data_IF_050952625239
#
_entry.id   IF_050952625239
#
_cell.length_a   1.000
_cell.length_b   1.000
_cell.length_c   1.000
_cell.angle_alpha   90.00
_cell.angle_beta   90.00
_cell.angle_gamma   90.00
#
_symmetry.space_group_name_H-M   'P 1'
#
loop_
_entity.id
_entity.type
_entity.pdbx_description
1 polymer ?
#
# COMPACT_ATOMS: atom_id res chain seq x y z
N UNK A 1 -27.04 6.35 5.52
CA UNK A 1 -26.22 7.33 5.03
C UNK A 1 -25.45 5.81 3.82
N UNK A 2 -25.01 4.95 3.02
CA UNK A 2 -24.20 4.36 2.72
C UNK A 2 -23.20 4.93 2.11
N UNK A 3 -22.26 5.67 2.51
CA UNK A 3 -21.12 6.20 1.97
C UNK A 3 -20.47 5.83 0.55
N UNK A 4 -20.83 6.18 -0.44
CA UNK A 4 -20.16 5.51 -1.44
C UNK A 4 -18.78 6.21 -1.34
N UNK A 5 -18.10 4.56 -0.84
CA UNK A 5 -16.43 5.05 -0.89
C UNK A 5 -15.80 4.91 -1.87
N UNK A 6 -15.28 6.11 -2.92
CA UNK A 6 -14.62 6.07 -4.19
C UNK A 6 -13.38 5.15 -3.81
N UNK A 7 -13.40 4.29 -4.48
CA UNK A 7 -12.33 3.25 -4.64
C UNK A 7 -11.30 3.72 -4.16
N UNK A 8 -10.45 3.68 -3.55
CA UNK A 8 -8.64 4.06 -2.94
C UNK A 8 -7.67 3.50 -3.39
N UNK A 9 -8.21 3.30 -5.07
CA UNK A 9 -7.12 2.52 -6.27
C UNK A 9 -5.76 3.17 -5.93
N UNK A 10 -4.63 2.44 -6.10
CA UNK A 10 -3.50 3.17 -6.15
C UNK A 10 -2.59 3.21 -7.30
N UNK A 11 -2.39 4.04 -7.66
CA UNK A 11 -1.77 4.73 -8.50
C UNK A 11 0.32 4.66 -8.70
N UNK A 12 0.58 4.39 -9.43
CA UNK A 12 1.67 4.26 -10.21
C UNK A 12 2.51 5.77 -9.45
N UNK A 13 3.32 5.67 -8.33
CA UNK A 13 3.98 7.18 -7.75
C UNK A 13 3.02 8.04 -6.74
N UNK A 14 1.77 7.37 -6.21
CA UNK A 14 0.92 8.06 -5.29
C UNK A 14 1.18 7.29 -4.11
N UNK A 15 1.99 6.38 -3.86
CA UNK A 15 2.57 5.45 -2.40
C UNK A 15 2.20 5.64 -1.10
N UNK A 16 2.92 7.37 -0.96
CA UNK A 16 2.68 7.98 0.17
C UNK A 16 1.31 8.33 0.78
N UNK A 17 0.62 9.04 -0.42
CA UNK A 17 -0.57 9.50 -0.51
C UNK A 17 -1.84 8.26 0.00
N UNK A 18 -1.37 7.71 -0.85
CA UNK A 18 -2.41 6.53 -0.64
C UNK A 18 -2.71 5.54 0.37
N UNK A 19 -1.01 5.48 0.98
CA UNK A 19 -1.07 4.43 2.21
C UNK A 19 -1.67 5.20 3.70
N UNK A 20 -1.59 6.72 3.52
CA UNK A 20 -2.33 7.85 4.46
C UNK A 20 -3.57 7.81 4.52
N UNK A 21 -3.90 7.73 3.26
CA UNK A 21 -5.45 7.78 3.17
C UNK A 21 -5.97 6.28 3.50
N UNK A 22 -5.20 4.77 3.07
CA UNK A 22 -5.90 3.81 3.15
C UNK A 22 -5.59 3.35 4.65
N UNK A 23 -4.70 3.99 5.44
CA UNK A 23 -4.77 3.91 7.21
C UNK A 23 -5.71 4.68 7.67
N UNK A 24 -6.76 5.84 7.34
CA UNK A 24 -7.40 6.73 7.34
C UNK A 24 -8.52 6.22 7.65
N UNK A 25 -8.99 5.42 6.00
CA UNK A 25 -9.87 5.09 5.87
C UNK A 25 -10.55 3.26 6.73
N UNK A 26 -8.98 2.52 7.01
CA UNK A 26 -9.52 1.55 7.77
C UNK A 26 -9.75 1.75 9.18
N UNK A 27 -9.11 2.86 9.25
CA UNK A 27 -9.14 3.37 10.93
C UNK A 27 -10.20 3.58 11.08
N UNK A 28 -10.94 4.56 10.42
CA UNK A 28 -12.34 4.84 10.28
C UNK A 28 -13.56 4.01 10.19
N UNK A 29 -13.17 3.23 9.46
CA UNK A 29 -14.24 1.80 9.38
C UNK A 29 -14.72 0.97 10.33
N UNK A 30 -13.40 0.34 10.97
CA UNK A 30 -12.91 -0.48 12.38
C UNK A 30 -11.98 -0.06 12.43
N UNK A 31 -11.23 0.08 13.71
CA UNK A 31 -10.25 -0.20 14.41
C UNK A 31 -9.17 -0.80 14.09
N UNK A 32 -10.10 -2.39 14.27
CA UNK A 32 -9.63 -3.74 14.26
C UNK A 32 -8.93 -3.99 12.82
N UNK A 33 -9.23 -3.11 11.87
CA UNK A 33 -8.71 -3.82 10.25
C UNK A 33 -7.50 -3.15 9.76
N UNK A 34 -7.23 -1.86 10.84
CA UNK A 34 -5.90 -1.36 10.58
C UNK A 34 -4.39 -2.41 11.92
N UNK A 35 -5.23 -2.60 12.63
CA UNK A 35 -4.85 -3.52 13.74
C UNK A 35 -3.75 -4.54 13.52
N UNK A 36 -4.86 -5.31 12.59
CA UNK A 36 -4.71 -6.80 11.79
C UNK A 36 -3.60 -6.46 10.99
N UNK A 37 -3.51 -5.32 9.95
CA UNK A 37 -2.53 -5.04 9.13
C UNK A 37 -1.26 -4.67 9.62
N UNK A 38 -1.30 -4.47 11.30
CA UNK A 38 0.03 -3.92 11.87
C UNK A 38 0.66 -4.90 12.35
N UNK A 39 -0.12 -5.36 13.79
CA UNK A 39 0.11 -6.65 14.10
C UNK A 39 0.50 -8.24 13.87
N UNK A 40 -0.28 -8.60 12.80
CA UNK A 40 -0.77 -9.84 12.28
C UNK A 40 -1.71 -10.47 13.17
N UNK A 41 -2.27 -12.12 12.69
CA UNK A 41 -3.09 -12.82 12.54
C UNK A 41 -2.81 -13.40 13.87
N UNK A 42 -3.13 -12.45 15.45
CA UNK A 42 -2.60 -13.15 16.27
C UNK A 42 -3.33 -13.93 16.75
N UNK A 43 -4.26 -14.45 16.37
CA UNK A 43 -5.23 -15.62 16.68
C UNK A 43 -5.62 -16.59 16.09
N UNK A 44 -4.55 -17.13 14.74
CA UNK A 44 -4.28 -18.18 13.59
C UNK A 44 -3.53 -19.18 14.99
N UNK A 45 -4.84 -19.78 16.20
CA UNK A 45 -4.72 -21.26 16.35
C UNK A 45 -4.25 -22.26 14.97
N UNK A 46 -2.82 -22.61 15.04
CA UNK A 46 -2.34 -23.73 13.61
C UNK A 46 -2.18 -24.53 14.88
N UNK A 47 -2.41 -25.62 14.48
CA UNK A 47 -1.92 -27.22 15.10
C UNK A 47 -1.09 -28.05 14.03
N UNK A 48 0.05 -28.68 14.78
CA UNK A 48 0.95 -29.69 13.71
C UNK A 48 0.10 -30.86 13.69
N UNK A 49 0.37 -31.28 11.98
CA UNK A 49 0.03 -33.22 12.42
C UNK A 49 1.16 -33.51 12.74
N UNK A 50 0.98 -34.97 12.68
CA UNK A 50 1.83 -35.75 12.90
C UNK A 50 3.10 -35.95 12.25
N UNK A 51 2.85 -35.42 11.23
CA UNK A 51 3.91 -35.27 9.94
C UNK A 51 4.14 -33.70 9.99
N UNK A 52 4.38 -32.97 11.56
CA UNK A 52 4.40 -31.46 11.58
C UNK A 52 3.91 -30.24 10.68
N UNK A 53 3.00 -31.09 9.39
CA UNK A 53 2.52 -29.87 8.44
C UNK A 53 0.96 -29.29 9.59
N UNK A 54 1.24 -27.85 9.42
CA UNK A 54 0.50 -26.44 9.53
C UNK A 54 -0.76 -27.05 9.75
N UNK A 55 -2.07 -27.70 10.54
CA UNK A 55 -3.18 -27.79 10.32
C UNK A 55 -3.77 -26.31 10.66
N UNK A 56 -4.87 -25.59 10.38
CA UNK A 56 -5.80 -24.49 10.61
C UNK A 56 -6.74 -25.12 11.43
N UNK A 57 -6.72 -24.99 12.80
CA UNK A 57 -8.13 -25.28 13.32
C UNK A 57 -8.83 -24.23 13.08
N UNK A 58 -10.37 -24.70 13.26
CA UNK A 58 -11.59 -24.20 12.87
C UNK A 58 -11.60 -23.15 14.66
N UNK A 59 -11.76 -22.34 14.52
CA UNK A 59 -11.68 -21.16 15.84
C UNK A 59 -12.57 -21.51 16.64
N UNK A 60 -12.18 -21.67 17.89
CA UNK A 60 -13.34 -22.27 19.05
C UNK A 60 -13.78 -21.17 20.06
N UNK A 61 -13.48 -19.75 19.66
CA UNK A 61 -13.97 -18.82 20.43
C UNK A 61 -14.76 -18.17 19.25
N UNK A 62 -15.63 -16.96 19.97
CA UNK A 62 -16.21 -15.90 19.10
C UNK A 62 -14.94 -14.97 18.99
N UNK A 63 -14.12 -14.42 19.82
CA UNK A 63 -12.70 -13.98 19.60
C UNK A 63 -12.09 -14.05 18.31
N UNK A 64 -11.87 -15.75 18.50
CA UNK A 64 -10.86 -15.94 17.22
C UNK A 64 -11.87 -15.79 15.52
N UNK A 65 -12.70 -16.35 15.92
CA UNK A 65 -14.44 -15.68 14.71
C UNK A 65 -13.88 -14.47 14.00
N UNK A 66 -14.40 -13.83 15.02
CA UNK A 66 -14.26 -12.24 14.71
C UNK A 66 -12.73 -11.88 14.32
N UNK A 67 -11.95 -11.87 14.74
CA UNK A 67 -10.43 -12.11 14.37
C UNK A 67 -10.00 -12.57 12.98
N UNK A 68 -10.60 -13.21 12.52
CA UNK A 68 -10.90 -14.12 11.00
C UNK A 68 -11.51 -13.59 9.90
N UNK A 69 -12.66 -12.52 10.55
CA UNK A 69 -13.53 -11.63 9.61
C UNK A 69 -12.92 -10.86 9.18
N UNK A 70 -12.13 -10.12 10.77
CA UNK A 70 -11.33 -8.62 10.13
C UNK A 70 -10.32 -8.91 9.44
N UNK A 71 -9.90 -9.79 9.63
CA UNK A 71 -8.66 -10.32 8.95
C UNK A 71 -8.77 -10.44 7.43
N UNK A 72 -10.27 -11.13 6.75
CA UNK A 72 -10.20 -11.37 5.88
C UNK A 72 -10.73 -10.23 5.13
N UNK A 73 -11.52 -9.24 5.26
CA UNK A 73 -11.92 -8.09 5.51
C UNK A 73 -10.88 -6.93 4.90
N UNK A 74 -9.64 -6.65 5.96
CA UNK A 74 -8.83 -6.31 5.63
C UNK A 74 -7.52 -6.71 4.78
N UNK A 75 -7.77 -8.08 4.11
CA UNK A 75 -7.14 -8.70 3.46
C UNK A 75 -7.75 -8.04 1.99
N UNK A 76 -9.36 -8.16 1.81
CA UNK A 76 -10.24 -8.18 0.85
C UNK A 76 -10.28 -6.53 0.17
N UNK A 77 -10.23 -5.38 1.01
CA UNK A 77 -10.42 -4.13 0.54
C UNK A 77 -8.67 -3.84 0.45
N UNK A 78 -7.98 -4.72 1.23
CA UNK A 78 -6.04 -3.86 0.01
C UNK A 78 -6.27 -5.03 -1.17
N UNK A 79 -6.72 -5.84 -1.48
CA UNK A 79 -6.75 -6.65 -2.83
C UNK A 79 -7.64 -5.63 -3.35
N UNK A 80 -8.94 -5.23 -3.15
CA UNK A 80 -9.86 -4.38 -4.19
C UNK A 80 -9.13 -2.56 -4.34
N UNK A 81 -8.12 -2.45 -3.38
CA UNK A 81 -7.43 -1.43 -3.53
C UNK A 81 -5.83 -1.10 -4.45
N UNK A 82 -5.82 -2.37 -5.46
CA UNK A 82 -4.69 -2.58 -6.00
C UNK A 82 -5.15 -2.57 -7.77
N UNK A 83 -4.60 -2.32 -8.64
CA UNK A 83 -4.71 -2.13 -9.79
C UNK A 83 -4.18 -3.46 -10.35
N UNK A 84 -5.13 -4.10 -11.37
CA UNK A 84 -6.06 -4.94 -11.94
C UNK A 84 -4.62 -5.76 -12.29
N UNK A 85 -3.42 -5.28 -12.78
CA UNK A 85 -2.04 -5.43 -13.54
C UNK A 85 -1.31 -6.29 -12.86
N UNK A 86 -1.57 -6.02 -11.09
CA UNK A 86 -0.39 -6.81 -10.02
C UNK A 86 -1.30 -7.59 -9.07
N UNK A 87 -2.80 -7.93 -9.63
CA UNK A 87 -3.81 -9.03 -9.02
C UNK A 87 -3.44 -9.92 -8.46
N UNK A 88 -3.02 -10.53 -9.28
CA UNK A 88 -2.63 -12.08 -10.11
C UNK A 88 -1.64 -12.31 -8.58
N UNK A 89 -0.56 -10.91 -8.55
CA UNK A 89 0.82 -11.08 -7.61
C UNK A 89 0.33 -11.08 -6.11
N UNK A 90 -0.16 -10.48 -5.32
CA UNK A 90 -0.88 -10.29 -4.63
C UNK A 90 -2.52 -10.78 -3.95
N UNK A 91 -2.69 -11.61 -4.78
CA UNK A 91 -3.51 -12.96 -4.12
C UNK A 91 -3.20 -14.08 -3.48
N UNK A 92 -1.98 -14.51 -4.15
CA UNK A 92 -1.03 -15.63 -3.21
C UNK A 92 -0.82 -15.16 -2.06
N UNK A 93 -0.80 -14.10 -1.46
CA UNK A 93 -0.45 -13.53 0.42
C UNK A 93 -1.39 -14.29 0.61
N UNK A 94 -0.70 -14.73 2.06
CA UNK A 94 -1.73 -15.53 3.32
C UNK A 94 -2.41 -14.33 3.54
N UNK A 95 -1.92 -13.60 4.51
CA UNK A 95 -2.72 -12.85 5.56
C UNK A 95 -2.42 -11.12 5.10
N UNK A 96 -3.35 -10.37 5.21
CA UNK A 96 -3.85 -8.68 5.55
C UNK A 96 -1.75 -8.22 5.89
N UNK A 97 -1.21 -8.56 7.09
CA UNK A 97 -0.02 -7.65 6.79
C UNK A 97 1.04 -8.00 6.00
N UNK A 98 1.28 -8.97 5.69
CA UNK A 98 1.85 -9.24 4.25
C UNK A 98 1.77 -9.12 3.19
N UNK A 99 0.61 -8.63 2.78
CA UNK A 99 -0.06 -8.04 1.73
C UNK A 99 0.33 -6.51 1.79
N UNK A 100 0.12 -6.06 2.68
CA UNK A 100 0.64 -4.76 3.17
C UNK A 100 2.24 -4.31 3.13
N UNK A 101 2.83 -5.37 3.64
CA UNK A 101 4.23 -5.39 3.30
C UNK A 101 4.54 -5.01 1.65
N UNK A 102 3.79 -6.06 1.30
CA UNK A 102 4.40 -6.33 0.04
C UNK A 102 4.16 -5.00 -0.95
N UNK A 103 3.19 -5.08 -1.07
CA UNK A 103 2.42 -3.21 -1.58
C UNK A 103 2.99 -2.24 -1.44
N UNK A 104 3.81 -2.06 -0.08
CA UNK A 104 4.59 -0.91 0.27
C UNK A 104 6.35 -1.70 -0.62
N UNK A 105 6.71 -2.63 -0.83
CA UNK A 105 7.98 -3.26 -1.16
C UNK A 105 7.52 -2.62 -2.60
N UNK A 106 6.74 -2.82 -3.23
CA UNK A 106 6.66 -2.66 -4.71
C UNK A 106 5.99 -1.49 -5.19
N UNK A 107 5.51 -0.78 -4.45
CA UNK A 107 5.17 0.85 -4.69
C UNK A 107 5.33 1.68 -4.09
N UNK A 108 6.22 2.14 -2.87
CA UNK A 108 7.00 2.83 -2.41
C UNK A 108 8.40 2.60 -3.20
N UNK A 109 8.97 1.70 -3.75
CA UNK A 109 10.59 1.76 -4.22
C UNK A 109 10.89 1.44 -2.80
N UNK A 110 12.42 0.51 -3.09
CA UNK A 110 13.47 0.29 -2.09
C UNK A 110 14.42 1.85 -1.52
N UNK A 111 15.07 2.11 -0.56
CA UNK A 111 15.65 3.14 -0.09
C UNK A 111 16.73 3.57 -1.52
N UNK A 112 17.61 2.80 -1.91
CA UNK A 112 18.03 3.33 -2.94
C UNK A 112 17.63 3.79 -4.22
N UNK A 113 16.51 3.24 -4.95
CA UNK A 113 15.73 3.77 -5.84
C UNK A 113 15.23 5.36 -5.48
N UNK A 114 14.71 5.47 -4.31
CA UNK A 114 14.35 6.71 -3.43
C UNK A 114 15.50 7.62 -3.55
N UNK A 115 16.72 7.13 -3.07
CA UNK A 115 17.84 7.89 -3.18
C UNK A 115 18.50 8.35 -4.48
N UNK A 116 18.40 7.01 -5.45
CA UNK A 116 18.94 7.39 -7.11
C UNK A 116 17.55 9.00 -7.22
N UNK A 117 16.41 8.26 -7.17
CA UNK A 117 15.60 9.42 -7.81
C UNK A 117 15.88 10.79 -7.36
N UNK A 118 16.15 10.82 -6.23
CA UNK A 118 16.30 12.13 -5.17
C UNK A 118 17.67 13.00 -6.12
N UNK A 119 18.76 12.14 -6.03
CA UNK A 119 20.04 12.33 -7.23
C UNK A 119 19.76 12.56 -8.42
N UNK A 120 18.54 12.26 -8.88
CA UNK A 120 18.54 12.24 -10.66
C UNK A 120 17.73 14.00 -10.52
N UNK A 121 16.98 14.24 -9.34
CA UNK A 121 16.22 15.31 -8.98
C UNK A 121 17.25 16.43 -8.86
N UNK A 122 17.90 16.34 -8.13
CA UNK A 122 19.01 17.28 -7.35
C UNK A 122 19.83 17.79 -8.58
N UNK A 123 20.10 16.48 -9.64
CA UNK A 123 21.20 17.24 -11.13
C UNK A 123 20.17 17.73 -11.97
N UNK A 124 18.60 17.37 -12.61
CA UNK A 124 18.13 18.01 -12.76
C UNK A 124 17.61 19.37 -12.69
N UNK A 125 17.72 19.84 -11.43
CA UNK A 125 17.67 21.37 -10.61
C UNK A 125 18.72 21.70 -11.19
N UNK A 126 19.89 21.31 -10.56
CA UNK A 126 21.11 22.23 -10.81
C UNK A 126 20.88 22.71 -11.77
N UNK A 127 21.26 21.16 -13.18
CA UNK A 127 21.15 21.47 -14.80
C UNK A 127 20.07 22.57 -14.98
N UNK A 128 19.11 22.84 -14.68
CA UNK A 128 17.98 23.81 -15.24
C UNK A 128 18.09 25.06 -15.39
N UNK A 129 18.53 25.50 -16.78
CA UNK A 129 18.25 26.93 -17.15
C UNK A 129 17.81 26.44 -18.28
N UNK A 130 17.20 27.88 -18.36
CA UNK A 130 15.96 28.59 -19.25
C UNK A 130 16.63 28.98 -20.46
N UNK A 131 16.94 28.52 -21.87
CA UNK A 131 17.01 29.49 -22.93
C UNK A 131 16.32 30.43 -23.41
N UNK A 132 16.90 31.19 -23.40
CA UNK A 132 16.44 33.12 -24.04
C UNK A 132 15.10 32.80 -25.48
N UNK A 133 15.02 31.50 -25.92
CA UNK A 133 14.29 31.35 -27.25
C UNK A 133 12.95 30.84 -26.72
N UNK A 134 13.15 29.80 -25.59
CA UNK A 134 11.93 29.11 -24.81
C UNK A 134 10.99 30.41 -24.32
N UNK A 135 11.17 31.08 -23.73
CA UNK A 135 10.33 31.88 -23.35
C UNK A 135 9.53 31.60 -21.79
N UNK A 136 9.26 32.48 -21.05
CA UNK A 136 8.96 32.45 -19.70
C UNK A 136 7.98 31.38 -19.33
N UNK A 137 6.75 30.89 -20.32
CA UNK A 137 5.51 30.18 -20.08
C UNK A 137 6.35 28.61 -19.82
N UNK A 138 6.99 28.81 -21.09
CA UNK A 138 7.33 27.41 -21.13
C UNK A 138 8.75 26.73 -19.76
N UNK A 139 9.66 27.81 -19.26
CA UNK A 139 10.56 27.73 -18.75
C UNK A 139 9.24 27.72 -17.27
N UNK A 140 8.22 27.97 -16.75
CA UNK A 140 7.30 27.83 -15.94
C UNK A 140 6.62 26.64 -15.85
N UNK A 141 6.03 25.77 -17.25
CA UNK A 141 5.73 24.67 -17.02
C UNK A 141 6.85 23.16 -16.54
N UNK A 142 8.24 23.67 -17.47
CA UNK A 142 9.35 23.02 -17.07
C UNK A 142 9.96 23.03 -15.69
N UNK A 143 9.43 23.90 -15.00
CA UNK A 143 9.91 24.24 -13.39
C UNK A 143 8.62 23.14 -12.50
N UNK A 144 7.47 23.86 -12.64
CA UNK A 144 6.15 22.67 -12.49
C UNK A 144 6.29 21.19 -12.31
N UNK A 145 6.77 21.03 -13.44
CA UNK A 145 7.14 19.39 -14.23
C UNK A 145 7.97 18.48 -13.11
N UNK A 146 8.96 19.79 -12.71
CA UNK A 146 10.18 19.36 -12.05
C UNK A 146 9.72 19.43 -10.22
N UNK A 147 9.12 20.29 -10.03
CA UNK A 147 8.32 20.06 -8.51
C UNK A 147 7.40 19.31 -8.71
N UNK A 148 6.61 19.03 -9.59
CA UNK A 148 5.58 17.98 -9.48
C UNK A 148 6.42 16.33 -9.49
N UNK A 149 7.25 15.83 -9.56
CA UNK A 149 8.38 14.87 -9.05
C UNK A 149 8.90 14.79 -7.91
N UNK A 150 9.01 16.04 -7.44
CA UNK A 150 9.72 15.94 -5.75
C UNK A 150 8.60 15.46 -4.65
#
# INVERSE_FOLDING_TARGET
>A
MVSSVKLLILKKGEYTLWSMRMEQYLTNTDYGLWQVIMNGDEFVQTTQDDNGVEIKVPPKTAQAILARQIERKAKSILLLAIPNEYQLRFHTIKDAKSLWAAIKSRFDGNVESKKMQKTVLKQQFKNFSVSDPEGLDKAYDKFQKLISLI
#
